data_IF_123260822124
#
_entry.id   IF_123260822124
#
_cell.length_a   1.000
_cell.length_b   1.000
_cell.length_c   1.000
_cell.angle_alpha   90.00
_cell.angle_beta   90.00
_cell.angle_gamma   90.00
#
_symmetry.space_group_name_H-M   'P 1'
#
loop_
_entity.id
_entity.type
_entity.pdbx_description
1 polymer ?
#
# COMPACT_ATOMS: atom_id res chain seq x y z
N UNK A 1 -0.33 -10.57 -26.79
CA UNK A 1 0.04 -9.86 -27.37
C UNK A 1 -0.48 -8.82 -27.61
N UNK A 2 0.12 -7.73 -27.06
CA UNK A 2 -0.68 -6.12 -27.15
C UNK A 2 0.47 -5.65 -28.02
N UNK A 3 0.36 -5.49 -29.06
CA UNK A 3 1.34 -4.81 -29.97
C UNK A 3 0.17 -3.53 -30.86
N UNK A 4 0.33 -2.86 -29.42
CA UNK A 4 -0.52 -1.25 -29.69
C UNK A 4 -0.60 -0.40 -29.13
N UNK A 5 0.27 -0.03 -28.39
CA UNK A 5 0.59 0.80 -27.44
C UNK A 5 1.42 2.13 -29.01
N UNK A 6 0.83 3.06 -29.43
CA UNK A 6 1.23 4.17 -30.53
C UNK A 6 2.25 4.56 -29.28
N UNK A 7 3.99 4.42 -29.87
CA UNK A 7 5.34 4.52 -29.43
C UNK A 7 5.24 6.21 -29.59
N UNK A 8 4.14 6.81 -30.21
CA UNK A 8 4.05 8.66 -30.24
C UNK A 8 3.72 9.20 -28.81
N UNK A 9 3.16 8.76 -28.48
CA UNK A 9 2.62 9.36 -27.08
C UNK A 9 3.84 9.09 -25.69
N UNK A 10 5.10 9.29 -26.16
CA UNK A 10 6.44 8.91 -25.15
C UNK A 10 6.98 10.48 -25.06
N UNK A 11 6.56 11.15 -24.57
CA UNK A 11 7.84 12.10 -24.36
C UNK A 11 8.40 12.54 -23.47
N UNK A 12 10.04 12.05 -24.02
CA UNK A 12 11.41 12.76 -23.46
C UNK A 12 11.33 12.74 -21.95
N UNK A 13 11.79 11.28 -21.81
CA UNK A 13 12.63 11.10 -20.06
C UNK A 13 13.83 10.66 -20.71
N UNK A 14 14.28 10.35 -21.87
CA UNK A 14 15.64 9.83 -22.37
C UNK A 14 16.54 11.08 -22.35
N UNK A 15 17.07 11.75 -21.09
CA UNK A 15 18.33 12.24 -21.26
C UNK A 15 19.14 11.73 -20.42
N UNK A 16 19.81 11.44 -20.40
CA UNK A 16 21.05 10.92 -19.65
C UNK A 16 21.05 10.13 -17.93
N UNK A 17 20.68 9.06 -18.38
CA UNK A 17 21.29 7.73 -17.32
C UNK A 17 22.18 6.88 -18.15
N UNK A 18 23.21 6.53 -17.74
CA UNK A 18 24.29 5.30 -18.19
C UNK A 18 23.25 4.30 -18.40
N UNK A 19 23.33 3.44 -19.10
CA UNK A 19 22.64 1.66 -18.54
C UNK A 19 22.48 1.25 -17.28
N UNK A 20 23.58 1.48 -16.41
CA UNK A 20 23.91 0.43 -15.35
C UNK A 20 22.72 1.39 -13.83
N UNK A 21 22.11 2.59 -14.11
CA UNK A 21 21.73 2.81 -13.01
C UNK A 21 19.74 2.92 -13.35
N UNK A 22 19.24 2.23 -14.31
CA UNK A 22 18.09 1.92 -14.29
C UNK A 22 17.70 1.41 -12.92
N UNK A 23 16.75 1.68 -12.07
CA UNK A 23 16.22 1.12 -10.72
C UNK A 23 14.90 -0.18 -11.48
N UNK A 24 15.23 -1.53 -10.82
CA UNK A 24 14.91 -2.37 -10.87
C UNK A 24 13.65 -2.64 -10.10
N UNK A 25 13.15 -1.87 -8.63
CA UNK A 25 12.67 -2.20 -7.89
C UNK A 25 12.03 -0.46 -7.59
N UNK A 26 10.77 -0.16 -7.91
CA UNK A 26 9.78 0.40 -7.19
C UNK A 26 9.51 0.22 -5.87
N UNK A 27 9.66 1.20 -5.03
CA UNK A 27 8.69 0.77 -3.87
C UNK A 27 7.44 2.28 -3.76
N UNK A 28 6.59 1.88 -2.99
CA UNK A 28 5.49 3.36 -2.55
C UNK A 28 5.07 2.95 -1.28
N UNK A 29 6.00 3.83 -0.37
CA UNK A 29 5.91 4.14 0.89
C UNK A 29 4.00 4.18 1.44
N UNK A 30 3.51 4.42 2.22
CA UNK A 30 2.22 4.49 2.34
C UNK A 30 2.99 5.24 4.05
N UNK A 31 1.53 5.36 5.07
CA UNK A 31 1.68 5.59 6.23
C UNK A 31 2.72 5.50 6.90
N UNK A 32 3.88 5.86 7.89
CA UNK A 32 4.80 5.31 8.91
C UNK A 32 6.08 5.08 7.65
N UNK A 33 6.20 5.22 6.39
CA UNK A 33 6.89 5.01 5.18
C UNK A 33 7.38 6.40 4.51
N UNK A 34 6.98 7.43 5.13
CA UNK A 34 7.91 8.55 4.41
C UNK A 34 8.89 8.63 3.51
N UNK A 35 10.15 7.66 4.30
CA UNK A 35 10.96 8.41 3.53
C UNK A 35 11.60 6.45 3.44
N UNK A 36 12.36 6.30 2.26
CA UNK A 36 12.86 4.68 2.81
C UNK A 36 14.38 5.20 3.60
N UNK A 37 13.96 4.53 4.73
CA UNK A 37 15.24 4.66 5.66
C UNK A 37 16.84 3.18 5.44
N UNK A 38 17.55 3.73 5.14
CA UNK A 38 18.77 2.94 4.07
C UNK A 38 19.01 3.29 2.95
N UNK A 39 18.42 4.74 2.54
CA UNK A 39 18.25 4.94 0.70
C UNK A 39 19.61 5.62 0.72
N UNK A 40 20.44 5.41 0.26
CA UNK A 40 21.71 5.89 -0.38
C UNK A 40 21.65 6.67 -1.60
N UNK A 41 22.59 7.17 -1.74
CA UNK A 41 23.08 7.96 -3.13
C UNK A 41 21.92 8.55 -3.46
N UNK A 42 20.98 9.16 -2.42
CA UNK A 42 19.62 9.75 -2.72
C UNK A 42 19.86 11.30 -3.94
N UNK A 43 18.78 10.65 -4.99
CA UNK A 43 18.54 11.97 -6.00
C UNK A 43 17.12 11.93 -5.98
N UNK A 44 16.42 13.28 -5.97
CA UNK A 44 14.87 13.60 -5.97
C UNK A 44 14.79 14.07 -8.07
N UNK A 45 13.92 13.30 -8.39
CA UNK A 45 13.06 13.66 -9.82
C UNK A 45 11.79 13.93 -9.45
N UNK A 46 11.09 15.36 -10.02
CA UNK A 46 9.56 15.59 -10.69
C UNK A 46 9.28 14.83 -11.82
N UNK A 47 8.50 13.91 -11.51
CA UNK A 47 7.88 12.87 -12.84
C UNK A 47 7.20 13.89 -13.34
N UNK A 48 7.07 13.90 -14.50
CA UNK A 48 5.52 14.92 -15.60
C UNK A 48 5.22 13.54 -16.17
N UNK A 49 3.69 13.49 -16.10
CA UNK A 49 3.07 11.95 -16.73
C UNK A 49 1.75 12.87 -17.80
N UNK A 50 1.42 11.94 -18.30
CA UNK A 50 -0.42 12.48 -18.88
C UNK A 50 -0.92 12.10 -18.47
N UNK A 51 -0.92 11.59 -16.90
CA UNK A 51 -2.08 11.64 -16.09
C UNK A 51 -1.76 13.03 -14.85
N UNK A 52 -1.29 13.81 -15.15
CA UNK A 52 -0.57 15.18 -14.13
C UNK A 52 0.44 14.81 -13.16
N UNK A 53 0.20 14.95 -12.08
CA UNK A 53 1.21 15.44 -10.84
C UNK A 53 1.47 14.02 -10.20
N UNK A 54 2.12 13.11 -9.93
CA UNK A 54 2.75 12.64 -8.78
C UNK A 54 2.88 12.97 -7.57
N UNK A 55 2.26 11.47 -6.64
CA UNK A 55 2.27 12.07 -4.97
C UNK A 55 3.41 13.04 -4.62
N UNK A 56 4.03 13.10 -5.11
CA UNK A 56 5.58 13.58 -4.56
C UNK A 56 7.04 13.33 -6.05
N UNK A 57 8.30 14.09 -5.37
CA UNK A 57 9.22 13.69 -6.26
C UNK A 57 9.96 12.10 -6.03
N UNK A 58 9.66 11.50 -7.11
CA UNK A 58 10.49 10.54 -6.96
C UNK A 58 12.03 10.47 -6.34
N UNK A 59 12.37 9.36 -5.22
CA UNK A 59 13.38 9.29 -5.31
C UNK A 59 14.26 8.47 -5.75
N UNK A 60 15.10 8.53 -6.42
CA UNK A 60 16.04 7.80 -7.21
C UNK A 60 17.33 7.33 -5.81
N UNK A 61 17.58 5.93 -5.60
CA UNK A 61 18.70 5.57 -4.74
C UNK A 61 19.15 3.87 -4.65
N UNK A 62 19.81 3.65 -3.66
CA UNK A 62 20.59 2.30 -3.79
C UNK A 62 20.33 1.52 -2.46
N UNK A 63 19.53 0.80 -2.46
CA UNK A 63 19.28 0.31 -0.85
C UNK A 63 20.10 -1.32 -0.63
N UNK A 64 20.76 -1.42 -0.13
CA UNK A 64 21.66 -2.40 0.22
C UNK A 64 22.47 -2.52 -1.22
N UNK A 65 22.92 -1.27 -1.92
CA UNK A 65 23.35 -1.71 -3.30
C UNK A 65 22.98 -1.78 -4.41
N UNK A 66 21.36 -2.47 -4.59
CA UNK A 66 20.44 -2.08 -5.30
C UNK A 66 19.82 -0.99 -5.41
N UNK A 67 20.03 -0.70 -7.17
CA UNK A 67 19.12 0.38 -7.54
C UNK A 67 17.86 0.38 -7.12
N UNK A 68 17.01 1.27 -6.48
CA UNK A 68 15.44 1.56 -6.67
C UNK A 68 14.90 3.12 -6.85
N UNK A 69 14.03 3.04 -7.01
CA UNK A 69 13.23 4.55 -6.84
C UNK A 69 12.20 4.37 -5.63
N UNK A 70 11.86 4.71 -4.71
CA UNK A 70 11.03 5.43 -4.29
C UNK A 70 10.20 6.72 -4.31
N UNK A 71 8.69 6.71 -4.04
CA UNK A 71 7.50 7.15 -4.30
C UNK A 71 7.00 7.14 -2.62
N UNK A 72 7.02 8.18 -2.18
CA UNK A 72 5.41 8.87 -0.58
C UNK A 72 4.32 8.94 -1.12
N UNK A 73 3.43 7.59 -1.26
CA UNK A 73 1.97 8.02 -1.56
C UNK A 73 0.71 8.98 -1.42
N UNK A 74 1.42 9.61 -0.34
CA UNK A 74 0.64 10.42 0.44
C UNK A 74 1.39 11.65 0.30
N UNK A 75 2.60 11.50 -0.48
CA UNK A 75 3.39 12.94 -0.64
C UNK A 75 4.43 12.90 1.09
N UNK A 76 5.40 13.94 0.54
CA UNK A 76 6.15 13.67 1.95
C UNK A 76 5.62 14.35 3.43
N UNK A 77 4.71 15.42 3.02
CA UNK A 77 4.35 15.79 4.25
C UNK A 77 2.39 14.54 4.80
N UNK A 78 2.76 13.81 4.47
CA UNK A 78 1.35 13.19 4.70
C UNK A 78 -0.11 13.61 4.39
N UNK A 79 0.29 14.62 3.36
CA UNK A 79 -1.22 15.40 3.11
C UNK A 79 -2.37 15.05 1.88
N UNK A 80 -2.26 13.67 1.12
CA UNK A 80 -2.77 13.90 0.45
C UNK A 80 -3.88 12.49 0.98
N UNK A 81 -4.92 12.73 0.96
CA UNK A 81 -5.98 12.00 1.11
C UNK A 81 -6.04 10.71 0.26
N UNK A 82 -6.56 9.25 0.86
CA UNK A 82 -6.16 7.97 0.04
C UNK A 82 -7.42 8.15 -0.86
N UNK A 83 -8.40 8.92 -1.12
CA UNK A 83 -9.43 9.20 -2.72
C UNK A 83 -8.48 10.60 -3.17
N UNK A 84 -7.83 11.19 -2.95
CA UNK A 84 -6.71 12.34 -3.46
C UNK A 84 -5.74 11.83 -4.28
N UNK A 85 -5.21 10.42 -4.17
CA UNK A 85 -3.72 10.66 -4.59
C UNK A 85 -4.35 9.79 -6.18
N UNK A 86 -3.31 10.60 -6.97
CA UNK A 86 -3.32 10.11 -8.41
C UNK A 86 -2.26 8.95 -8.37
N UNK A 87 -3.02 7.89 -8.26
CA UNK A 87 -2.84 6.55 -8.72
C UNK A 87 -2.15 6.18 -9.95
N UNK A 88 -2.97 6.77 -11.39
CA UNK A 88 -2.42 6.58 -12.60
C UNK A 88 -0.92 7.33 -12.49
N UNK A 89 -1.02 8.51 -12.36
CA UNK A 89 0.30 9.64 -12.28
C UNK A 89 1.75 8.37 -11.48
N UNK A 90 1.49 8.02 -10.65
CA UNK A 90 2.34 7.17 -9.64
C UNK A 90 2.60 6.38 -9.82
N UNK A 91 1.93 5.48 -10.62
CA UNK A 91 2.25 3.77 -11.25
C UNK A 91 3.07 3.90 -12.08
N UNK A 92 2.24 5.20 -12.83
CA UNK A 92 3.09 5.64 -14.97
C UNK A 92 4.25 6.13 -14.18
N UNK A 93 4.70 6.95 -13.33
CA UNK A 93 5.80 7.33 -13.34
C UNK A 93 7.12 6.28 -12.93
N UNK A 94 6.85 5.58 -11.96
CA UNK A 94 7.10 4.44 -11.39
C UNK A 94 7.36 3.61 -12.77
N UNK A 95 6.57 3.26 -13.66
CA UNK A 95 7.47 2.10 -14.57
C UNK A 95 8.22 3.02 -15.92
N UNK A 96 8.03 4.64 -15.75
CA UNK A 96 8.62 5.24 -17.18
C UNK A 96 9.97 5.27 -16.70
N UNK A 97 10.18 5.57 -14.93
CA UNK A 97 11.24 5.73 -14.39
C UNK A 97 12.04 4.15 -15.10
N UNK A 98 11.22 3.00 -14.92
CA UNK A 98 12.30 1.81 -15.60
C UNK A 98 12.02 0.65 -14.74
N UNK A 99 11.31 0.83 -13.40
CA UNK A 99 10.67 -0.13 -12.31
C UNK A 99 10.31 -1.56 -13.03
N UNK A 100 11.15 -2.88 -12.62
CA UNK A 100 10.31 -3.90 -13.66
C UNK A 100 9.44 -4.56 -12.31
N UNK A 101 9.91 -4.20 -10.81
CA UNK A 101 9.09 -4.84 -10.04
C UNK A 101 8.25 -3.66 -9.02
N UNK A 102 7.23 -3.89 -8.76
CA UNK A 102 6.87 -2.56 -7.43
C UNK A 102 5.93 -3.05 -6.30
N UNK A 103 6.80 -3.08 -5.18
CA UNK A 103 6.49 -3.22 -4.44
C UNK A 103 5.89 -1.98 -3.25
N UNK A 104 4.52 -2.31 -2.80
CA UNK A 104 4.23 -1.58 -1.90
C UNK A 104 3.52 -1.68 -0.69
N UNK A 105 4.43 -0.87 0.60
CA UNK A 105 3.66 -1.06 1.65
C UNK A 105 2.78 0.21 2.20
N UNK A 106 1.74 -0.59 3.12
CA UNK A 106 1.41 0.11 3.61
C UNK A 106 0.64 -0.67 5.01
N UNK A 107 -0.08 1.11 5.94
CA UNK A 107 -1.16 -0.01 7.50
C UNK A 107 -2.39 -0.26 6.88
N UNK A 108 -2.76 -1.00 7.92
CA UNK A 108 -3.68 -1.53 7.53
C UNK A 108 -4.29 -1.90 9.56
N UNK A 109 -5.84 -2.21 8.71
CA UNK A 109 -6.54 -2.21 10.40
C UNK A 109 -6.59 -4.30 10.19
N UNK A 110 -6.23 -5.13 11.40
CA UNK A 110 -6.35 -6.51 11.14
C UNK A 110 -8.15 -6.70 11.94
N UNK A 111 -8.58 -7.79 10.58
CA UNK A 111 -9.96 -8.82 10.91
C UNK A 111 -9.86 -9.87 11.45
N UNK A 112 -8.42 -10.74 11.00
CA UNK A 112 -8.35 -12.10 11.18
C UNK A 112 -7.61 -12.05 12.36
N UNK A 113 -8.31 -13.28 13.04
CA UNK A 113 -7.57 -13.19 14.60
C UNK A 113 -6.12 -13.05 15.03
N UNK A 114 -5.57 -13.51 14.05
CA UNK A 114 -4.23 -13.63 14.33
C UNK A 114 -3.36 -12.26 13.60
N UNK A 115 -3.91 -11.58 12.54
CA UNK A 115 -3.50 -10.16 12.41
C UNK A 115 -3.41 -8.78 13.53
N UNK A 116 -2.81 -9.27 14.11
CA UNK A 116 -2.58 -8.28 15.95
C UNK A 116 -1.55 -7.11 14.85
N UNK A 117 -1.96 -5.99 16.43
CA UNK A 117 -1.21 -4.72 15.72
C UNK A 117 0.84 -5.15 15.98
N UNK A 118 1.42 -4.97 15.28
CA UNK A 118 2.84 -5.20 14.56
C UNK A 118 3.07 -5.90 13.92
N UNK A 119 1.99 -7.20 13.80
CA UNK A 119 2.29 -8.00 12.37
C UNK A 119 2.38 -7.33 10.91
N UNK A 120 3.12 -8.33 10.36
CA UNK A 120 3.45 -8.01 8.81
C UNK A 120 2.78 -9.23 8.25
N UNK A 121 2.33 -8.98 6.61
CA UNK A 121 1.44 -9.87 6.08
C UNK A 121 1.41 -9.27 4.31
N UNK A 122 1.26 -10.31 3.71
CA UNK A 122 1.79 -10.52 2.41
C UNK A 122 0.30 -11.20 1.49
N UNK A 123 -0.48 -10.02 1.54
CA UNK A 123 -2.01 -10.30 0.87
C UNK A 123 -2.01 -11.20 -0.44
N UNK A 124 -2.90 -11.74 -0.77
CA UNK A 124 -2.80 -12.87 -1.76
C UNK A 124 -4.21 -12.24 -2.63
N UNK A 125 -5.52 -11.49 -1.61
CA UNK A 125 -6.11 -11.30 -2.58
C UNK A 125 -6.86 -9.62 -1.92
N UNK A 126 -7.86 -9.06 -2.90
CA UNK A 126 -8.36 -8.02 -2.79
C UNK A 126 -10.05 -7.70 -3.13
N UNK A 127 -10.86 -7.27 -2.14
CA UNK A 127 -12.34 -6.62 -2.58
C UNK A 127 -11.83 -5.03 -2.54
N UNK A 128 -12.41 -4.40 -3.44
CA UNK A 128 -12.37 -3.16 -3.38
C UNK A 128 -14.27 -2.58 -3.66
N UNK A 129 -13.71 -1.93 -2.06
CA UNK A 129 -15.02 -1.06 -1.69
C UNK A 129 -15.15 0.85 -1.93
N UNK A 130 -14.13 0.93 -2.65
CA UNK A 130 -13.64 2.31 -3.18
C UNK A 130 -14.47 2.80 -4.57
N UNK A 131 -15.09 4.01 -4.50
CA UNK A 131 -15.45 4.46 -5.70
C UNK A 131 -15.07 6.15 -5.87
N UNK A 132 -15.39 5.96 -6.90
CA UNK A 132 -15.47 8.02 -7.52
C UNK A 132 -13.79 8.17 -7.68
N UNK A 133 -12.46 7.00 -8.08
CA UNK A 133 -11.08 6.91 -8.35
C UNK A 133 -10.91 6.74 -9.37
N UNK A 134 -9.92 7.57 -10.53
CA UNK A 134 -9.46 6.88 -11.74
C UNK A 134 -9.29 5.56 -11.55
N UNK A 135 -9.71 4.36 -12.00
CA UNK A 135 -9.20 3.60 -12.15
C UNK A 135 -8.79 2.56 -13.18
N UNK A 136 -8.56 3.08 -14.31
CA UNK A 136 -7.83 2.26 -15.97
C UNK A 136 -7.16 3.90 -16.42
N UNK A 137 -5.88 3.44 -17.37
CA UNK A 137 -5.40 4.38 -18.19
C UNK A 137 -6.12 4.00 -19.79
N UNK A 138 -7.21 3.17 -20.06
CA UNK A 138 -7.95 2.80 -21.24
C UNK A 138 -9.50 3.61 -20.63
N UNK A 139 -8.99 4.68 -20.65
CA UNK A 139 -10.66 5.60 -20.27
C UNK A 139 -10.64 6.51 -21.39
N UNK A 140 -11.61 6.82 -21.75
CA UNK A 140 -11.77 8.06 -23.02
C UNK A 140 -12.85 7.58 -24.28
N UNK A 141 -13.10 8.57 -24.77
CA UNK A 141 -14.32 8.50 -26.05
C UNK A 141 -13.83 7.94 -26.93
N UNK A 142 -11.94 7.94 -27.22
CA UNK A 142 -10.74 7.42 -28.24
C UNK A 142 -10.27 6.05 -27.45
N UNK A 143 -9.92 5.74 -26.47
CA UNK A 143 -9.57 4.10 -26.31
C UNK A 143 -10.74 3.61 -26.32
N UNK A 144 -10.14 2.32 -26.99
CA UNK A 144 -10.81 0.88 -26.88
C UNK A 144 -10.69 0.23 -25.29
N UNK A 145 -12.06 -0.38 -24.86
CA UNK A 145 -11.97 -0.97 -23.77
C UNK A 145 -11.20 -2.01 -23.67
N UNK A 146 -10.24 -2.07 -22.50
CA UNK A 146 -9.02 -3.05 -21.61
C UNK A 146 -9.74 -4.06 -20.61
N UNK A 147 -10.21 -5.20 -20.84
CA UNK A 147 -10.30 -6.16 -19.88
C UNK A 147 -8.55 -6.92 -19.18
N UNK A 148 -8.59 -6.30 -18.14
CA UNK A 148 -7.59 -7.33 -17.61
C UNK A 148 -7.98 -8.41 -16.69
N UNK A 149 -7.19 -9.45 -16.79
CA UNK A 149 -7.48 -10.36 -16.08
C UNK A 149 -6.78 -10.27 -14.38
N UNK A 150 -8.00 -10.15 -13.70
CA UNK A 150 -7.57 -10.10 -12.11
C UNK A 150 -7.79 -10.61 -11.07
N UNK A 151 -8.02 -12.09 -11.55
CA UNK A 151 -7.90 -13.00 -10.77
C UNK A 151 -7.07 -13.30 -9.45
N UNK A 152 -6.21 -12.74 -9.61
CA UNK A 152 -4.83 -13.06 -8.86
C UNK A 152 -4.25 -11.59 -8.92
N UNK A 153 -4.86 -10.53 -7.78
CA UNK A 153 -4.33 -9.24 -7.96
C UNK A 153 -2.92 -8.76 -7.72
N UNK A 154 -2.45 -9.70 -7.17
CA UNK A 154 -0.53 -9.46 -6.46
C UNK A 154 -0.23 -10.79 -7.62
N UNK A 155 1.17 -9.80 -7.79
CA UNK A 155 2.17 -11.28 -8.69
C UNK A 155 2.66 -12.21 -7.86
N UNK A 156 2.63 -13.59 -8.19
CA UNK A 156 2.85 -14.33 -7.24
C UNK A 156 4.22 -14.38 -7.47
N UNK A 157 4.86 -14.49 -7.97
CA UNK A 157 6.60 -14.73 -8.31
C UNK A 157 7.07 -13.11 -6.61
N UNK A 158 6.59 -12.10 -7.38
CA UNK A 158 7.03 -11.14 -5.98
C UNK A 158 6.19 -11.45 -4.76
N UNK A 159 5.23 -11.70 -4.75
CA UNK A 159 4.87 -12.54 -3.33
C UNK A 159 5.55 -13.08 -2.79
N UNK A 160 6.11 -14.20 -3.21
CA UNK A 160 6.95 -15.52 -3.11
C UNK A 160 7.94 -15.38 -2.36
N UNK A 161 9.14 -14.03 -3.67
CA UNK A 161 10.14 -12.90 -2.82
C UNK A 161 10.20 -12.53 -1.33
N UNK A 162 8.68 -11.69 -0.98
CA UNK A 162 8.44 -11.22 -0.15
C UNK A 162 8.48 -12.40 1.05
N UNK A 163 7.85 -13.17 1.18
CA UNK A 163 7.85 -14.28 1.78
C UNK A 163 9.32 -14.79 2.53
N UNK A 164 9.91 -15.43 0.89
CA UNK A 164 11.25 -15.65 1.47
C UNK A 164 12.04 -15.03 2.02
N UNK A 165 11.91 -13.87 1.72
CA UNK A 165 13.05 -12.71 2.36
C UNK A 165 12.53 -12.48 3.78
N UNK A 166 11.34 -12.39 4.45
CA UNK A 166 10.90 -12.82 5.80
C UNK A 166 11.49 -13.76 5.85
N UNK A 167 11.57 -15.11 5.57
CA UNK A 167 11.99 -16.38 6.50
C UNK A 167 13.23 -16.33 6.49
N UNK A 168 14.40 -15.53 5.32
CA UNK A 168 15.37 -15.51 5.40
C UNK A 168 16.12 -14.65 6.72
N UNK A 169 15.39 -13.55 6.57
CA UNK A 169 15.65 -12.89 8.14
C UNK A 169 14.99 -13.44 9.57
N UNK A 170 14.24 -14.00 9.37
CA UNK A 170 14.00 -14.39 10.25
C UNK A 170 12.43 -13.89 11.58
N UNK A 171 11.70 -13.50 10.10
CA UNK A 171 10.88 -12.31 10.24
C UNK A 171 9.25 -13.04 10.37
N UNK A 172 8.42 -13.22 11.33
CA UNK A 172 7.62 -14.37 10.88
C UNK A 172 6.46 -12.83 10.26
N UNK A 173 5.67 -13.59 9.54
CA UNK A 173 4.52 -12.63 9.00
C UNK A 173 3.57 -13.68 8.36
N UNK A 174 2.16 -13.09 8.30
CA UNK A 174 0.92 -13.87 8.03
C UNK A 174 1.30 -13.74 5.95
N UNK A 175 1.37 -15.15 5.24
CA UNK A 175 1.52 -14.85 4.32
C UNK A 175 0.54 -15.39 3.36
N UNK A 176 -0.78 -14.72 3.54
CA UNK A 176 -1.51 -14.77 2.91
C UNK A 176 -2.98 -13.79 2.97
N UNK A 177 -3.92 -13.30 2.93
CA UNK A 177 -4.95 -12.49 3.56
C UNK A 177 -5.51 -11.90 2.33
N UNK A 178 -7.08 -11.27 2.53
CA UNK A 178 -8.02 -10.71 1.81
C UNK A 178 -8.04 -9.24 1.73
N UNK A 179 -7.22 -8.60 1.31
CA UNK A 179 -7.46 -6.79 1.57
C UNK A 179 -8.71 -6.84 1.10
N UNK A 180 -9.53 -5.76 1.86
CA UNK A 180 -10.69 -5.31 1.83
C UNK A 180 -10.10 -3.37 1.35
N UNK A 181 -10.19 -3.01 0.88
CA UNK A 181 -10.03 -2.29 0.06
C UNK A 181 -10.62 -0.79 0.61
N UNK A 182 -10.90 -0.03 1.20
CA UNK A 182 -11.99 0.95 2.16
C UNK A 182 -11.83 2.54 1.40
N UNK A 183 -12.77 3.37 1.33
CA UNK A 183 -12.44 4.45 0.73
C UNK A 183 -11.63 5.55 1.77
N UNK A 184 -11.62 5.59 2.61
CA UNK A 184 -11.22 6.41 3.77
C UNK A 184 -11.35 7.97 3.27
N UNK A 185 -11.16 8.62 4.15
CA UNK A 185 -9.96 8.50 4.71
C UNK A 185 -10.52 8.30 6.53
N UNK A 186 -11.89 8.25 6.63
CA UNK A 186 -12.06 7.86 7.88
C UNK A 186 -12.37 6.27 7.98
N UNK A 187 -12.02 5.68 9.08
CA UNK A 187 -11.88 4.80 9.90
C UNK A 187 -13.39 3.72 9.62
N UNK A 188 -13.08 2.75 9.29
CA UNK A 188 -14.78 2.14 9.43
C UNK A 188 -15.61 2.11 10.49
N UNK A 189 -16.70 2.04 10.50
CA UNK A 189 -17.62 2.16 11.53
C UNK A 189 -17.71 0.38 12.07
N UNK A 190 -18.32 -0.12 13.20
CA UNK A 190 -18.16 -1.50 13.34
C UNK A 190 -19.20 -2.08 13.07
N UNK A 191 -20.02 -1.67 12.46
CA UNK A 191 -21.03 -2.37 11.20
C UNK A 191 -20.62 -2.60 9.92
N UNK A 192 -19.60 -1.60 9.43
CA UNK A 192 -19.07 -1.92 8.34
C UNK A 192 -17.56 -2.94 8.39
N UNK A 193 -16.95 -3.26 9.46
CA UNK A 193 -16.07 -4.15 9.94
C UNK A 193 -17.04 -5.89 10.00
N UNK A 194 -17.89 -5.65 10.41
CA UNK A 194 -18.73 -7.04 10.19
C UNK A 194 -19.42 -7.42 9.08
N UNK A 195 -19.66 -6.33 8.40
CA UNK A 195 -19.43 -6.65 7.02
C UNK A 195 -18.58 -7.21 6.50
N UNK A 196 -17.46 -6.52 6.10
CA UNK A 196 -16.12 -6.94 5.27
C UNK A 196 -15.55 -8.44 6.22
N UNK A 197 -16.13 -8.49 7.45
CA UNK A 197 -15.39 -9.85 7.51
C UNK A 197 -16.23 -11.26 7.09
N UNK A 198 -17.78 -10.64 7.10
CA UNK A 198 -18.32 -11.55 6.33
C UNK A 198 -18.11 -11.93 4.85
N UNK A 199 -17.78 -10.56 4.18
CA UNK A 199 -17.35 -10.76 2.69
C UNK A 199 -16.32 -11.67 2.91
N UNK A 200 -15.56 -12.02 3.74
CA UNK A 200 -14.07 -12.45 3.60
C UNK A 200 -12.85 -11.58 3.37
N UNK A 201 -13.21 -10.34 4.14
CA UNK A 201 -11.58 -9.76 4.15
C UNK A 201 -10.90 -9.90 5.45
N UNK A 202 -9.74 -10.01 5.56
CA UNK A 202 -8.55 -10.18 6.51
C UNK A 202 -8.42 -9.13 7.08
N UNK A 203 -8.52 -7.82 6.44
CA UNK A 203 -7.38 -6.64 6.85
C UNK A 203 -8.07 -5.73 5.72
N UNK A 204 -8.03 -4.42 6.45
CA UNK A 204 -8.92 -3.29 5.86
C UNK A 204 -7.41 -2.20 5.88
N UNK A 205 -7.73 -1.25 4.64
CA UNK A 205 -6.75 -0.72 3.76
C UNK A 205 -7.54 0.20 3.11
N UNK A 206 -6.70 1.41 2.49
CA UNK A 206 -7.54 2.15 1.85
C UNK A 206 -6.45 2.61 0.71
N UNK A 207 -5.50 2.13 0.08
CA UNK A 207 -4.66 2.36 -0.44
C UNK A 207 -4.80 1.05 -1.91
N UNK A 208 -4.64 0.19 -1.96
CA UNK A 208 -4.57 -1.34 -2.62
C UNK A 208 -5.09 -0.98 -3.85
N UNK A 209 -6.20 -0.31 -4.11
CA UNK A 209 -7.04 -0.19 -5.19
C UNK A 209 -7.25 1.47 -5.32
N UNK A 210 -7.03 1.90 -6.46
CA UNK A 210 -6.38 1.19 -7.93
C UNK A 210 -5.09 0.92 -7.95
N UNK A 211 -4.41 0.83 -7.00
CA UNK A 211 -2.76 0.95 -7.81
C UNK A 211 -2.27 -0.86 -8.12
N UNK A 212 -2.93 -1.74 -7.65
CA UNK A 212 -2.91 -3.25 -8.28
C UNK A 212 -3.38 -3.20 -9.30
N UNK A 213 -4.47 -2.43 -10.02
CA UNK A 213 -5.09 -2.47 -10.97
C UNK A 213 -4.65 -2.19 -12.44
N UNK A 214 -4.22 -0.79 -11.82
CA UNK A 214 -3.21 0.24 -12.62
C UNK A 214 -1.85 -0.38 -13.14
N UNK A 215 -1.33 -1.12 -11.71
CA UNK A 215 0.28 -2.01 -12.19
C UNK A 215 0.39 -2.75 -13.04
N UNK A 216 -1.06 -3.56 -12.72
CA UNK A 216 -1.57 -4.70 -13.79
C UNK A 216 -1.73 -4.16 -15.74
N UNK A 217 -2.26 -3.23 -15.64
CA UNK A 217 -2.98 -2.70 -16.74
C UNK A 217 -1.72 -2.15 -17.73
N UNK A 218 -0.45 -1.98 -16.94
CA UNK A 218 1.08 -1.49 -16.97
C UNK A 218 1.89 -3.24 -17.86
N UNK A 219 1.39 -4.23 -17.09
CA UNK A 219 2.44 -5.15 -17.31
C UNK A 219 3.68 -4.85 -16.05
N UNK A 220 3.64 -4.52 -15.03
CA UNK A 220 4.01 -4.29 -14.02
C UNK A 220 3.81 -4.84 -12.44
N UNK A 221 4.67 -6.22 -12.14
CA UNK A 221 4.52 -7.04 -11.65
C UNK A 221 4.44 -5.81 -10.15
N UNK A 222 3.14 -6.54 -9.23
CA UNK A 222 3.08 -5.85 -7.95
C UNK A 222 2.82 -6.66 -6.98
N UNK A 223 3.39 -6.34 -5.68
CA UNK A 223 2.55 -7.13 -4.61
C UNK A 223 2.69 -6.28 -3.56
N UNK A 224 2.40 -6.21 -2.25
CA UNK A 224 2.31 -5.22 -0.83
C UNK A 224 2.66 -6.52 -0.15
N UNK A 225 3.92 -5.37 0.79
CA UNK A 225 4.28 -5.73 2.04
C UNK A 225 3.16 -4.63 2.78
N UNK A 226 2.50 -5.07 4.33
CA UNK A 226 1.73 -4.31 5.13
C UNK A 226 1.84 -4.76 6.76
N UNK A 227 1.68 -4.14 7.15
CA UNK A 227 1.73 -4.22 8.56
C UNK A 227 0.64 -3.43 9.12
N UNK A 228 0.27 -4.04 9.97
CA UNK A 228 -1.24 -4.46 11.11
C UNK A 228 -0.29 -3.08 11.84
N UNK A 229 -1.72 -2.11 12.09
CA UNK A 229 -1.08 -0.88 12.91
C UNK A 229 -2.75 -0.83 13.87
N UNK A 230 -3.45 -1.50 13.55
CA UNK A 230 -4.99 -1.59 14.88
C UNK A 230 -5.55 -2.88 14.22
N UNK A 231 -6.65 -3.51 15.36
CA UNK A 231 -7.28 -4.29 15.19
C UNK A 231 -8.64 -3.26 15.17
N UNK A 232 -8.82 -3.83 13.29
CA UNK A 232 -10.43 -2.92 13.62
C UNK A 232 -11.22 -3.24 13.54
N UNK A 233 -12.42 -1.51 13.76
CA UNK A 233 -13.58 -1.16 14.95
C UNK A 233 -14.13 -1.90 15.02
N UNK A 234 -14.26 -2.20 16.83
CA UNK A 234 -14.94 -3.36 17.45
C UNK A 234 -14.83 -4.77 17.82
N UNK A 235 -13.07 -5.07 17.09
CA UNK A 235 -12.76 -6.16 17.44
C UNK A 235 -11.52 -6.17 18.81
N UNK A 236 -11.86 -7.16 19.04
CA UNK A 236 -11.11 -7.19 20.82
C UNK A 236 -9.52 -6.72 20.68
N UNK A 237 -8.91 -6.10 21.36
CA UNK A 237 -7.17 -5.41 21.33
C UNK A 237 -6.70 -6.99 20.83
N UNK A 238 -6.61 -8.02 21.68
CA UNK A 238 -6.31 -9.40 21.79
C UNK A 238 -6.78 -10.08 20.93
N UNK A 239 -6.21 -11.72 20.81
CA UNK A 239 -6.66 -12.97 20.56
C UNK A 239 -7.73 -13.18 22.00
N UNK A 240 -9.13 -13.50 21.33
CA UNK A 240 -10.49 -14.02 22.01
C UNK A 240 -9.79 -15.09 23.11
N UNK A 241 -8.98 -14.53 24.08
CA UNK A 241 -9.37 -16.02 25.09
C UNK A 241 -10.53 -16.52 25.32
N UNK A 242 -11.32 -17.93 24.37
CA UNK A 242 -11.84 -18.68 24.46
C UNK A 242 -13.15 -18.63 24.20
N UNK A 243 -13.63 -17.64 23.28
CA UNK A 243 -15.39 -17.54 23.17
C UNK A 243 -15.95 -18.23 21.58
N UNK A 244 -16.13 -19.37 21.87
CA UNK A 244 -17.15 -20.14 20.44
C UNK A 244 -18.54 -19.68 20.85
N UNK A 245 -19.02 -18.96 20.25
CA UNK A 245 -20.35 -18.27 20.14
C UNK A 245 -21.13 -17.49 21.42
N UNK A 246 -20.68 -16.03 21.29
CA UNK A 246 -21.67 -15.42 21.69
C UNK A 246 -21.46 -14.05 21.10
N UNK A 247 -22.56 -13.88 20.15
CA UNK A 247 -23.08 -12.55 19.63
C UNK A 247 -22.79 -11.86 21.46
N UNK A 248 -22.32 -10.62 21.39
CA UNK A 248 -22.24 -10.23 22.25
C UNK A 248 -23.30 -8.87 21.91
N UNK A 249 -24.48 -8.71 22.76
CA UNK A 249 -25.38 -7.75 23.29
C UNK A 249 -24.72 -6.30 22.95
N UNK A 250 -25.17 -5.23 22.33
CA UNK A 250 -25.07 -3.91 21.93
C UNK A 250 -24.68 -3.32 23.58
N UNK A 251 -23.62 -2.82 23.86
CA UNK A 251 -22.99 -2.14 25.00
C UNK A 251 -22.22 -1.79 25.12
N UNK A 252 -21.30 -1.22 24.85
CA UNK A 252 -20.76 0.05 24.90
C UNK A 252 -20.40 0.93 23.40
N UNK A 253 -20.76 2.06 23.15
CA UNK A 253 -20.60 2.98 22.42
C UNK A 253 -18.53 3.10 22.88
N UNK A 254 -17.84 2.13 21.53
CA UNK A 254 -16.24 3.15 21.66
C UNK A 254 -16.27 4.15 20.80
N UNK A 255 -16.21 5.21 21.35
CA UNK A 255 -16.01 6.48 20.55
C UNK A 255 -15.35 6.39 19.06
N UNK A 256 -15.62 6.82 18.18
CA UNK A 256 -15.01 6.64 16.68
C UNK A 256 -14.05 7.88 16.48
N UNK A 257 -13.10 7.36 16.18
CA UNK A 257 -11.50 7.86 16.05
C UNK A 257 -11.24 8.56 14.76
N UNK A 258 -11.22 9.68 14.54
CA UNK A 258 -10.99 10.20 13.41
C UNK A 258 -9.49 10.52 13.84
N UNK A 259 -8.32 10.50 12.78
CA UNK A 259 -7.06 10.92 13.05
C UNK A 259 -7.38 12.60 12.28
N UNK A 260 -8.17 13.38 13.31
CA UNK A 260 -8.30 14.84 12.88
C UNK A 260 -6.68 15.45 13.50
N UNK A 261 -5.98 15.63 12.23
CA UNK A 261 -5.06 17.03 12.42
C UNK A 261 -5.97 18.19 11.59
N UNK A 262 -6.29 19.21 12.47
CA UNK A 262 -6.66 20.39 11.96
C UNK A 262 -8.18 20.89 12.79
N UNK A 263 -8.36 22.16 13.37
CA UNK A 263 -8.96 22.76 13.76
C UNK A 263 -9.30 22.78 15.34
N UNK A 264 -8.61 23.34 16.46
CA UNK A 264 -8.97 23.81 17.83
C UNK A 264 -10.63 23.86 18.21
N UNK A 265 -10.88 22.44 18.38
CA UNK A 265 -12.20 21.49 19.56
C UNK A 265 -11.10 20.60 20.08
N UNK A 266 -12.32 20.83 21.46
CA UNK A 266 -11.57 19.97 22.84
C UNK A 266 -12.04 18.90 22.13
N UNK A 267 -10.28 17.77 21.74
CA UNK A 267 -10.34 16.68 21.73
C UNK A 267 -10.45 15.82 22.57
N UNK A 268 -11.14 14.73 22.17
CA UNK A 268 -11.52 13.40 22.80
C UNK A 268 -10.45 12.65 23.19
N UNK A 269 -10.66 12.42 24.45
CA UNK A 269 -9.13 11.96 25.12
C UNK A 269 -8.93 10.06 24.49
N UNK A 270 -10.18 9.71 23.88
CA UNK A 270 -10.14 8.12 22.97
C UNK A 270 -9.52 8.67 21.99
N UNK A 271 -9.79 9.40 21.70
CA UNK A 271 -9.25 9.71 20.07
C UNK A 271 -7.71 10.24 19.92
N UNK A 272 -7.45 10.66 20.68
CA UNK A 272 -5.70 10.94 21.13
C UNK A 272 -4.98 9.44 21.15
N UNK A 273 -5.81 8.47 22.32
CA UNK A 273 -5.34 7.06 22.75
C UNK A 273 -5.48 6.21 21.17
N UNK A 274 -6.38 6.43 20.28
CA UNK A 274 -5.98 5.30 19.38
C UNK A 274 -5.05 5.40 18.25
N UNK A 275 -5.12 7.05 17.95
CA UNK A 275 -3.75 7.03 16.95
C UNK A 275 -2.38 6.97 17.55
N UNK A 276 -2.33 7.76 18.91
CA UNK A 276 -0.94 6.58 19.24
C UNK A 276 -0.73 5.64 19.42
N UNK A 277 -1.81 4.94 19.61
CA UNK A 277 -1.65 3.11 19.61
C UNK A 277 -1.30 2.80 18.32
N UNK A 278 -1.78 3.90 16.55
CA UNK A 278 -1.53 3.40 15.15
C UNK A 278 0.08 3.70 15.47
N UNK A 279 0.77 4.75 15.94
CA UNK A 279 1.54 5.18 15.88
C UNK A 279 2.88 4.23 16.43
N UNK A 280 2.63 4.13 17.81
CA UNK A 280 3.36 2.95 18.48
C UNK A 280 3.61 1.99 17.65
N UNK A 281 2.42 1.00 17.32
CA UNK A 281 2.20 -0.44 16.43
C UNK A 281 3.37 -0.24 15.05
N UNK A 282 2.53 0.94 14.23
CA UNK A 282 4.18 1.43 13.31
C UNK A 282 5.01 1.48 13.35
N UNK A 283 5.33 2.25 14.26
CA UNK A 283 6.90 2.63 14.74
C UNK A 283 7.63 1.00 15.39
N UNK A 284 6.81 0.17 15.73
CA UNK A 284 7.43 -1.07 16.33
C UNK A 284 7.61 -2.30 15.19
N UNK A 285 6.24 -1.71 13.76
CA UNK A 285 6.36 -2.74 13.12
C UNK A 285 7.88 -2.44 12.07
N UNK A 286 8.04 -0.94 11.54
CA UNK A 286 8.61 -0.45 10.47
C UNK A 286 10.20 -0.88 10.49
N UNK A 287 11.04 -1.21 11.46
CA UNK A 287 12.32 -1.63 11.27
C UNK A 287 12.04 -3.21 11.10
N UNK A 288 11.35 -3.93 11.43
CA UNK A 288 11.12 -5.24 10.73
C UNK A 288 10.13 -5.38 9.68
N UNK A 289 9.86 -4.48 8.80
CA UNK A 289 9.25 -4.34 7.57
C UNK A 289 10.44 -3.64 6.50
N UNK A 290 11.34 -2.64 7.44
CA UNK A 290 12.24 -2.45 6.30
C UNK A 290 13.55 -3.77 6.03
N UNK A 291 13.27 -4.64 7.83
CA UNK A 291 14.63 -5.49 7.19
C UNK A 291 13.85 -6.62 6.21
N UNK A 292 12.95 -7.24 6.17
CA UNK A 292 12.25 -7.46 5.08
C UNK A 292 12.25 -7.10 3.85
N UNK A 293 11.53 -5.37 3.44
CA UNK A 293 11.85 -5.01 2.34
C UNK A 293 13.48 -5.33 1.59
N UNK A 294 13.95 -4.59 2.21
CA UNK A 294 15.72 -4.80 2.56
C UNK A 294 16.36 -6.03 1.56
N UNK A 295 16.08 -7.32 2.58
CA UNK A 295 16.38 -8.73 1.96
C UNK A 295 15.19 -8.73 0.56
N UNK A 296 14.32 -8.60 0.66
CA UNK A 296 13.65 -8.78 -0.70
C UNK A 296 14.00 -7.71 -2.00
N UNK A 297 14.62 -6.89 -1.60
CA UNK A 297 15.46 -6.18 -3.05
C UNK A 297 16.44 -6.91 -3.51
N UNK A 298 17.54 -6.98 -2.42
CA UNK A 298 18.64 -7.82 -2.87
C UNK A 298 18.23 -9.12 -3.66
N UNK A 299 17.36 -9.92 -3.19
CA UNK A 299 16.84 -10.89 -4.17
C UNK A 299 16.13 -10.80 -5.70
N UNK A 300 15.68 -9.50 -5.57
CA UNK A 300 15.09 -9.19 -7.27
C UNK A 300 16.40 -8.27 -8.05
N UNK A 301 17.10 -8.47 -7.72
CA UNK A 301 18.49 -8.17 -7.99
C UNK A 301 19.01 -8.36 -9.07
#
# INVERSE_FOLDING_TARGET
MIDGIDDSMAPALAAASTPVDRPVVGIIGGSGLLNLAGLEDVHRKVARTPWGQTSGALSFGRLAGVPVVFLARHGYGHTIAPHDINYRANVWALREAGVKALIACSAVGGIRDDLLPGTLVVPDQIIDYTWGRAVSYFSGEDQPVVHIDFSHPYDATLRRRLIEAAQAVGQPLATDGCYGCTQGPRLETVAEVRRYRRDGCDMLGMTAMPEAALARELDLPYAMLAAVANRAAGLPAGPAAGDAGQVGRPGRIVPDVAIAQANGGAKDEAQDDLALQISAALSAAMPNLLKVLTRAVTQLA
#
